data_IF_252361968751
#
_entry.id   IF_252361968751
#
_cell.length_a   1.000
_cell.length_b   1.000
_cell.length_c   1.000
_cell.angle_alpha   90.00
_cell.angle_beta   90.00
_cell.angle_gamma   90.00
#
_symmetry.space_group_name_H-M   'P 1'
#
loop_
_entity.id
_entity.type
_entity.pdbx_description
1 polymer ?
#
# COMPACT_ATOMS: atom_id res chain seq x y z
N UNK A 1 20.27 -9.44 -3.98
CA UNK A 1 20.33 -9.91 -5.45
C UNK A 1 20.29 -8.97 -6.52
N UNK A 2 20.71 -8.97 -7.62
CA UNK A 2 20.98 -8.54 -8.99
C UNK A 2 19.85 -7.97 -9.72
N UNK A 3 19.31 -7.43 -9.44
CA UNK A 3 18.15 -6.88 -10.29
C UNK A 3 17.94 -5.89 -11.61
N UNK A 4 17.34 -6.00 -12.73
CA UNK A 4 18.07 -5.01 -13.13
C UNK A 4 16.13 -4.50 -13.78
N UNK A 5 16.15 -3.02 -14.12
CA UNK A 5 14.58 -2.45 -14.13
C UNK A 5 14.98 -1.73 -15.48
N UNK A 6 13.90 -1.60 -16.21
CA UNK A 6 13.74 -0.93 -17.19
C UNK A 6 12.98 -0.06 -17.93
N UNK A 7 12.94 1.28 -18.44
CA UNK A 7 12.20 2.06 -18.62
C UNK A 7 10.25 1.66 -18.28
N UNK A 8 10.17 0.72 -19.33
CA UNK A 8 9.04 0.13 -19.12
C UNK A 8 8.23 0.02 -17.91
N UNK A 9 9.03 0.10 -16.95
CA UNK A 9 8.53 -1.10 -15.59
C UNK A 9 8.77 -2.30 -15.41
N UNK A 10 9.69 -3.19 -16.40
CA UNK A 10 9.84 -4.73 -16.65
C UNK A 10 11.02 -4.60 -15.19
N UNK A 11 10.76 -5.98 -14.60
CA UNK A 11 12.34 -6.23 -14.30
C UNK A 11 13.04 -7.46 -14.59
N UNK A 12 14.24 -7.29 -14.80
CA UNK A 12 14.95 -8.84 -15.32
C UNK A 12 15.73 -9.28 -14.00
N UNK A 13 15.48 -10.71 -13.93
CA UNK A 13 15.80 -11.29 -12.68
C UNK A 13 16.41 -12.30 -13.04
N UNK A 14 17.42 -13.47 -13.22
CA UNK A 14 17.52 -14.59 -13.85
C UNK A 14 17.77 -14.81 -15.12
N UNK A 15 17.26 -13.90 -16.04
CA UNK A 15 17.13 -13.71 -17.44
C UNK A 15 15.55 -13.79 -17.25
N UNK A 16 14.49 -13.68 -16.61
CA UNK A 16 13.20 -13.83 -16.36
C UNK A 16 12.79 -12.35 -16.43
N UNK A 17 11.82 -11.63 -17.04
CA UNK A 17 10.95 -10.62 -17.09
C UNK A 17 9.67 -10.63 -16.02
N UNK A 18 9.89 -9.82 -15.34
CA UNK A 18 8.65 -9.56 -14.00
C UNK A 18 8.05 -8.28 -13.67
N UNK A 19 6.81 -7.94 -13.95
CA UNK A 19 5.98 -6.96 -13.09
C UNK A 19 6.57 -5.87 -11.87
N UNK A 20 6.86 -6.91 -10.83
CA UNK A 20 6.86 -6.50 -9.61
C UNK A 20 7.59 -7.47 -9.13
N UNK A 21 8.26 -6.93 -7.95
CA UNK A 21 8.97 -8.18 -6.96
C UNK A 21 7.85 -8.13 -5.53
N UNK A 22 7.18 -9.20 -5.16
CA UNK A 22 7.31 -9.76 -4.69
C UNK A 22 7.64 -9.92 -2.91
N UNK A 23 7.67 -9.54 -1.70
CA UNK A 23 8.12 -9.94 -0.73
C UNK A 23 7.73 -9.49 0.76
N UNK A 24 7.56 -10.36 1.80
CA UNK A 24 6.72 -10.81 2.82
C UNK A 24 7.21 -11.00 3.86
N UNK A 25 7.21 -9.90 4.87
CA UNK A 25 8.20 -10.19 6.18
C UNK A 25 6.99 -9.48 7.09
N UNK A 26 6.93 -10.43 8.43
CA UNK A 26 6.70 -9.89 9.31
C UNK A 26 7.82 -8.65 10.04
N UNK A 27 6.98 -7.90 10.52
CA UNK A 27 7.28 -6.30 10.69
C UNK A 27 6.46 -6.30 11.62
N UNK A 28 7.38 -5.57 12.87
CA UNK A 28 6.50 -5.41 14.29
C UNK A 28 6.81 -3.45 14.09
N UNK A 29 6.40 -2.55 15.41
CA UNK A 29 7.28 -1.76 15.60
C UNK A 29 6.17 -0.35 15.09
N UNK A 30 5.19 -0.67 14.02
CA UNK A 30 4.66 0.82 13.55
C UNK A 30 4.03 1.61 14.36
N UNK A 31 3.76 2.73 14.51
CA UNK A 31 3.15 3.38 15.42
C UNK A 31 1.87 3.73 14.65
N UNK A 32 0.83 2.93 14.70
CA UNK A 32 -0.71 3.13 13.86
C UNK A 32 -1.31 4.89 14.10
N UNK A 33 -1.81 5.45 13.02
CA UNK A 33 -2.43 6.24 13.53
C UNK A 33 -3.72 6.09 14.23
N UNK A 34 -4.40 7.00 15.13
CA UNK A 34 -5.88 6.73 15.12
C UNK A 34 -6.90 7.72 13.94
N UNK A 35 -6.49 8.25 13.74
CA UNK A 35 -7.02 8.87 12.54
C UNK A 35 -7.01 7.79 11.29
N UNK A 36 -8.43 7.81 10.47
CA UNK A 36 -8.72 6.94 9.75
C UNK A 36 -10.12 7.25 9.38
N UNK A 37 -10.35 5.90 8.65
CA UNK A 37 -11.73 5.27 8.28
C UNK A 37 -12.65 3.86 8.59
N UNK A 38 -13.88 4.00 8.86
CA UNK A 38 -13.91 2.79 9.11
C UNK A 38 -15.15 2.34 7.99
N UNK A 39 -15.12 1.32 7.05
CA UNK A 39 -15.81 1.02 5.93
C UNK A 39 -15.78 -0.14 6.17
N UNK A 40 -17.47 -0.31 5.40
CA UNK A 40 -18.08 -1.30 5.33
C UNK A 40 -17.29 -2.43 4.36
N UNK A 41 -17.26 -3.91 4.69
CA UNK A 41 -16.92 -4.47 3.79
C UNK A 41 -17.10 -4.79 2.31
N UNK A 42 -18.02 -4.51 1.83
CA UNK A 42 -18.22 -4.07 0.51
C UNK A 42 -18.39 -2.96 -0.02
N UNK A 43 -18.31 -1.92 0.64
CA UNK A 43 -17.60 -0.84 0.40
C UNK A 43 -16.03 -0.58 0.28
N UNK A 44 -15.18 -1.63 0.86
CA UNK A 44 -13.97 -1.56 0.95
C UNK A 44 -12.80 -1.45 -0.58
N UNK A 45 -13.52 -2.82 -1.16
CA UNK A 45 -12.61 -2.62 -3.08
C UNK A 45 -12.58 -1.05 -3.46
N UNK A 46 -13.66 -0.34 -2.96
CA UNK A 46 -14.12 1.10 -3.98
C UNK A 46 -13.53 2.02 -3.17
N UNK A 47 -13.68 2.08 -1.92
CA UNK A 47 -12.76 3.00 -0.94
C UNK A 47 -11.06 2.68 -1.50
N UNK A 48 -10.80 1.72 -0.98
CA UNK A 48 -9.48 1.42 -1.57
C UNK A 48 -8.75 1.77 -2.72
N UNK A 49 -9.47 1.43 -3.78
CA UNK A 49 -9.13 1.74 -5.52
C UNK A 49 -9.02 3.60 -4.94
N UNK A 50 -9.91 4.12 -4.51
CA UNK A 50 -9.95 5.30 -4.59
C UNK A 50 -8.90 5.90 -3.78
N UNK A 51 -8.35 5.84 -2.64
CA UNK A 51 -7.62 5.87 -1.69
C UNK A 51 -5.93 5.85 -2.59
N UNK A 52 -5.67 4.58 -2.54
CA UNK A 52 -4.72 4.12 -3.35
C UNK A 52 -3.93 5.29 -4.11
N UNK A 53 -5.17 5.29 -5.27
CA UNK A 53 -4.76 6.36 -6.51
C UNK A 53 -4.66 7.80 -6.30
N UNK A 54 -5.23 8.01 -4.96
CA UNK A 54 -4.89 9.59 -4.49
C UNK A 54 -3.82 9.67 -3.86
N UNK A 55 -2.99 8.70 -3.35
CA UNK A 55 -1.64 8.34 -2.89
C UNK A 55 -0.44 7.87 -4.18
N UNK A 56 -1.41 7.80 -5.26
CA UNK A 56 0.06 7.67 -6.57
C UNK A 56 -0.08 6.48 -7.40
N UNK A 57 -0.70 5.51 -6.79
CA UNK A 57 -0.89 4.16 -7.82
C UNK A 57 -1.31 4.47 -9.23
N UNK A 58 -0.91 4.15 -9.85
CA UNK A 58 -1.73 3.80 -11.25
C UNK A 58 -2.44 2.67 -11.46
N UNK A 59 -3.31 3.03 -12.38
CA UNK A 59 -4.40 1.76 -12.91
C UNK A 59 -3.76 0.32 -12.72
N UNK A 60 -2.56 0.28 -13.43
CA UNK A 60 -2.34 -1.46 -13.31
C UNK A 60 -1.63 -1.70 -11.50
N UNK A 61 -1.13 -0.64 -10.89
CA UNK A 61 -0.53 -0.96 -9.53
C UNK A 61 -1.85 -1.22 -8.51
N UNK A 62 -2.75 -0.23 -9.00
CA UNK A 62 -3.97 -0.19 -7.90
C UNK A 62 -4.58 -1.80 -8.13
N UNK A 63 -5.04 -2.28 -9.53
CA UNK A 63 -5.79 -3.38 -10.06
C UNK A 63 -4.69 -4.45 -8.87
N UNK A 64 -3.58 -4.87 -9.56
CA UNK A 64 -2.69 -5.72 -8.39
C UNK A 64 -2.61 -5.35 -6.52
N UNK A 65 -2.82 -4.35 -6.34
CA UNK A 65 -3.16 -4.09 -4.62
C UNK A 65 -4.34 -4.62 -4.62
N UNK A 66 -5.79 -4.46 -5.01
CA UNK A 66 -7.04 -4.51 -5.16
C UNK A 66 -7.17 -6.40 -5.07
N UNK A 67 -6.58 -6.89 -5.90
CA UNK A 67 -6.60 -8.79 -6.18
C UNK A 67 -5.84 -9.25 -5.58
N UNK A 68 -4.83 -8.17 -4.76
CA UNK A 68 -3.96 -9.00 -3.41
C UNK A 68 -4.99 -8.86 -2.46
N UNK A 69 -5.42 -7.43 -1.80
CA UNK A 69 -5.66 -7.85 -0.58
C UNK A 69 -7.65 -8.05 -0.28
N UNK A 70 -8.54 -7.83 -1.67
CA UNK A 70 -9.83 -8.10 -1.55
C UNK A 70 -9.99 -10.08 -1.41
N UNK A 71 -9.35 -10.70 -2.01
CA UNK A 71 -9.30 -12.31 -1.59
C UNK A 71 -8.90 -12.58 -0.55
N UNK A 72 -8.32 -12.14 0.29
CA UNK A 72 -7.45 -11.76 1.83
C UNK A 72 -8.82 -11.16 2.87
N UNK A 73 -9.63 -10.25 2.77
CA UNK A 73 -10.24 -9.72 3.37
C UNK A 73 -11.58 -10.78 3.25
N UNK A 74 -12.23 -11.04 1.94
CA UNK A 74 -13.22 -11.78 2.39
C UNK A 74 -12.91 -13.45 2.97
N UNK A 75 -11.67 -14.05 3.22
CA UNK A 75 -11.15 -15.34 3.41
C UNK A 75 -10.65 -15.21 4.81
N UNK A 76 -10.14 -13.80 4.75
CA UNK A 76 -9.74 -13.93 6.94
C UNK A 76 -10.83 -12.59 7.95
N UNK A 77 -11.10 -12.04 7.38
CA UNK A 77 -12.04 -10.71 7.82
C UNK A 77 -13.28 -11.31 8.00
N UNK A 78 -13.71 -11.71 9.37
CA UNK A 78 -15.32 -11.67 9.32
C UNK A 78 -16.51 -10.49 10.01
N UNK A 79 -15.72 -10.00 10.22
CA UNK A 79 -16.12 -8.60 10.78
C UNK A 79 -16.58 -7.94 9.88
N UNK A 80 -18.06 -6.96 9.75
CA UNK A 80 -19.27 -6.19 8.97
C UNK A 80 -18.19 -4.86 8.42
N UNK A 81 -16.75 -4.27 9.27
CA UNK A 81 -16.50 -3.17 9.18
C UNK A 81 -14.80 -3.40 9.25
N UNK A 82 -14.33 -2.38 8.67
CA UNK A 82 -12.60 -2.44 8.51
C UNK A 82 -12.34 -0.72 9.15
N UNK A 83 -11.41 -0.85 9.85
CA UNK A 83 -10.90 0.57 10.26
C UNK A 83 -9.97 0.45 9.14
N UNK A 84 -9.39 1.62 8.54
CA UNK A 84 -8.19 2.11 7.59
C UNK A 84 -7.60 3.21 7.70
N UNK A 85 -6.30 3.15 7.94
CA UNK A 85 -5.36 3.87 8.00
C UNK A 85 -4.44 4.11 7.11
N UNK A 86 -3.87 4.71 6.74
CA UNK A 86 -2.43 4.99 5.75
C UNK A 86 -1.29 5.37 6.77
N UNK A 87 0.06 4.61 7.16
CA UNK A 87 0.84 4.84 7.53
C UNK A 87 1.74 5.55 6.92
N UNK A 88 2.29 6.99 7.40
CA UNK A 88 3.01 8.22 7.75
C UNK A 88 4.58 7.48 6.67
N UNK A 89 4.64 8.40 5.76
CA UNK A 89 5.95 7.88 4.95
C UNK A 89 7.20 7.98 5.92
N UNK A 90 7.65 8.58 6.68
CA UNK A 90 8.72 8.40 7.48
C UNK A 90 8.89 7.32 8.78
N UNK A 91 7.38 7.28 9.11
CA UNK A 91 7.15 5.62 9.66
C UNK A 91 7.46 4.48 9.13
N UNK A 92 7.32 4.60 7.83
CA UNK A 92 7.71 3.39 7.07
C UNK A 92 8.94 3.54 6.52
N UNK A 93 9.82 4.34 6.48
CA UNK A 93 11.01 4.57 6.33
C UNK A 93 11.71 4.46 7.72
N UNK A 94 11.52 4.45 8.91
CA UNK A 94 11.70 4.13 10.11
C UNK A 94 11.76 2.45 10.06
N UNK A 95 10.72 2.23 9.91
CA UNK A 95 10.44 0.60 10.12
C UNK A 95 11.07 -0.18 9.19
N UNK A 96 10.64 -0.22 7.99
CA UNK A 96 11.48 -0.85 6.74
C UNK A 96 12.18 0.33 6.04
N UNK A 97 13.61 0.28 6.27
CA UNK A 97 14.38 1.34 5.41
C UNK A 97 14.48 0.64 4.23
N UNK A 98 14.31 1.18 3.18
CA UNK A 98 14.82 1.03 2.16
C UNK A 98 16.19 1.76 1.22
N UNK A 99 16.71 1.28 0.11
CA UNK A 99 18.16 1.62 -0.29
C UNK A 99 17.89 1.48 -1.33
N UNK A 100 17.43 1.93 -2.31
CA UNK A 100 17.73 1.90 -3.84
C UNK A 100 18.89 2.38 -4.53
N UNK A 101 19.84 1.68 -5.32
CA UNK A 101 20.99 2.51 -5.91
C UNK A 101 20.65 2.39 -7.53
N UNK A 102 20.52 3.12 -8.66
CA UNK A 102 20.93 4.44 -8.27
C UNK A 102 19.60 5.22 -7.10
N UNK A 103 19.81 6.59 -7.17
CA UNK A 103 18.38 6.69 -6.10
C UNK A 103 17.21 6.88 -7.07
N UNK A 104 15.54 6.48 -6.33
CA UNK A 104 14.52 7.30 -7.33
C UNK A 104 14.50 8.66 -7.54
N UNK A 105 14.16 9.09 -8.34
CA UNK A 105 13.65 10.57 -8.27
C UNK A 105 12.41 10.62 -7.63
N UNK A 106 11.24 9.64 -7.94
CA UNK A 106 10.06 9.55 -6.90
C UNK A 106 10.27 8.32 -6.43
N UNK A 107 9.98 8.47 -5.21
CA UNK A 107 8.93 7.37 -4.26
C UNK A 107 7.81 7.38 -3.72
N UNK A 108 7.19 6.21 -4.41
CA UNK A 108 5.59 6.15 -3.71
C UNK A 108 5.75 4.77 -2.59
N UNK A 109 5.93 4.80 -1.75
CA UNK A 109 5.30 3.89 -0.45
C UNK A 109 4.31 3.65 0.21
N UNK A 110 3.27 2.79 -0.08
CA UNK A 110 1.72 2.96 0.49
C UNK A 110 1.79 1.97 1.39
N UNK A 111 1.51 2.30 2.95
CA UNK A 111 1.11 1.07 3.48
C UNK A 111 -0.15 1.61 4.39
N UNK A 112 -1.00 0.65 4.00
CA UNK A 112 -2.30 0.87 4.87
C UNK A 112 -1.84 0.16 5.82
N UNK A 113 -2.74 0.24 7.21
CA UNK A 113 -3.21 -0.45 8.06
C UNK A 113 -4.73 -1.37 8.14
N UNK A 114 -5.14 -2.26 8.57
CA UNK A 114 -6.33 -2.70 8.45
C UNK A 114 -6.59 -3.56 10.38
N UNK A 115 -7.48 -3.02 10.39
CA UNK A 115 -8.14 -3.52 11.85
C UNK A 115 -9.97 -3.87 11.56
N UNK A 116 -9.93 -5.21 11.69
CA UNK A 116 -11.27 -5.60 11.74
C UNK A 116 -12.29 -5.36 12.56
N UNK A 117 -13.49 -4.22 12.45
CA UNK A 117 -14.36 -3.85 13.69
C UNK A 117 -15.66 -4.54 13.51
N UNK A 118 -16.23 -4.71 14.51
CA UNK A 118 -17.88 -5.58 14.59
C UNK A 118 -18.74 -4.40 14.47
N UNK A 119 -18.41 -3.14 14.79
CA UNK A 119 -19.33 -2.02 14.60
C UNK A 119 -18.51 -0.81 14.21
N UNK A 120 -19.90 0.34 13.61
CA UNK A 120 -19.33 1.57 12.81
C UNK A 120 -19.48 2.23 14.13
N UNK A 121 -17.78 3.10 14.00
CA UNK A 121 -17.70 4.09 15.05
C UNK A 121 -17.38 5.55 14.23
N UNK A 122 -17.54 6.80 14.92
CA UNK A 122 -17.16 7.63 14.14
C UNK A 122 -15.31 8.28 14.82
N UNK A 123 -14.45 7.50 13.80
CA UNK A 123 -13.14 8.06 13.82
C UNK A 123 -12.93 9.48 13.36
N UNK A 124 -11.38 10.44 13.64
CA UNK A 124 -11.24 11.38 13.19
C UNK A 124 -10.74 10.64 11.73
N UNK A 125 -11.42 11.49 10.39
CA UNK A 125 -10.97 11.09 8.89
C UNK A 125 -9.48 11.59 9.07
N UNK A 126 -8.41 10.69 8.51
CA UNK A 126 -7.09 10.96 7.89
C UNK A 126 -7.48 11.86 6.52
N UNK A 127 -6.45 12.77 6.02
CA UNK A 127 -6.38 13.52 5.50
C UNK A 127 -5.51 12.92 3.89
N UNK A 128 -6.07 12.88 2.84
CA UNK A 128 -5.07 12.00 2.03
C UNK A 128 -4.13 13.47 1.24
N UNK A 129 -3.22 13.02 0.71
CA UNK A 129 -2.36 14.18 -0.14
C UNK A 129 -3.37 15.13 -1.10
N UNK A 130 -3.07 16.16 -0.95
CA UNK A 130 -4.14 17.08 -2.06
C UNK A 130 -3.72 16.52 -3.38
N UNK A 131 -2.56 16.09 -3.98
CA UNK A 131 -2.44 15.92 -5.37
C UNK A 131 -1.87 14.34 -5.67
N UNK A 132 -1.84 13.21 -6.13
CA UNK A 132 -0.84 12.30 -6.53
C UNK A 132 0.44 12.80 -6.40
N UNK A 133 1.56 12.15 -6.03
CA UNK A 133 2.92 12.50 -6.18
C UNK A 133 3.42 12.52 -7.89
N UNK A 134 4.00 13.55 -7.80
CA UNK A 134 4.20 13.42 -9.79
C UNK A 134 5.49 12.31 -9.95
N UNK A 135 5.59 11.49 -11.15
CA UNK A 135 6.33 10.74 -11.10
C UNK A 135 7.10 11.28 -12.33
N UNK A 136 8.41 11.64 -12.17
CA UNK A 136 9.60 12.17 -12.24
C UNK A 136 10.80 11.01 -12.33
N UNK A 137 11.45 10.74 -13.70
CA UNK A 137 12.50 10.48 -13.82
C UNK A 137 12.44 8.44 -13.35
N UNK A 138 13.53 8.43 -12.77
CA UNK A 138 13.47 7.09 -12.24
C UNK A 138 11.91 6.76 -11.25
N UNK A 139 10.99 6.22 -11.20
CA UNK A 139 9.97 6.06 -10.15
C UNK A 139 10.42 4.83 -9.43
N UNK A 140 10.35 4.62 -7.75
CA UNK A 140 10.00 3.63 -7.66
C UNK A 140 8.66 3.57 -6.96
N UNK A 141 7.64 2.33 -6.66
CA UNK A 141 6.44 2.03 -6.38
C UNK A 141 6.78 0.70 -5.51
N UNK A 142 6.04 0.79 -4.21
CA UNK A 142 5.90 -0.34 -2.89
C UNK A 142 4.87 -0.15 -2.61
N UNK A 143 3.74 -0.61 -2.34
CA UNK A 143 2.90 -0.92 -1.86
C UNK A 143 3.06 -2.16 -0.84
N UNK A 144 2.22 -2.35 0.03
CA UNK A 144 2.08 -3.18 0.95
C UNK A 144 0.97 -3.68 1.72
N UNK A 145 0.78 -3.26 2.77
CA UNK A 145 0.13 -3.48 4.04
C UNK A 145 -0.45 -4.53 5.23
N UNK A 146 -1.10 -4.23 6.30
CA UNK A 146 -0.80 -4.45 8.01
C UNK A 146 -2.10 -4.96 8.16
N UNK A 147 -2.90 -6.01 7.87
CA UNK A 147 -3.69 -6.50 8.82
C UNK A 147 -3.84 -6.77 9.72
N UNK A 148 -4.35 -6.33 10.90
CA UNK A 148 -4.26 -6.71 12.57
C UNK A 148 -5.15 -7.74 12.70
N UNK A 149 -4.97 -8.94 13.61
CA UNK A 149 -5.72 -10.07 13.53
C UNK A 149 -6.09 -9.99 14.55
#
# INVERSE_FOLDING_TARGET
KHIVSHPDGSLLYNNRSYLSLYYETEVAGYTIPEEGFIIAKDELASFLTNAVTAYGLRKTETQEFIDYWMPRFEKEVAAPFVFVTFIPQEEIDRVVPLSVIPQPDTSIRIRPYFRPESEKRTVVPQSFPPHPPDRRGFTLVEWGGILDE
#
